data_IF_743192519727
#
_entry.id   IF_743192519727
#
_cell.length_a   1.000
_cell.length_b   1.000
_cell.length_c   1.000
_cell.angle_alpha   90.00
_cell.angle_beta   90.00
_cell.angle_gamma   90.00
#
_symmetry.space_group_name_H-M   'P 1'
#
loop_
_entity.id
_entity.type
_entity.pdbx_description
1 polymer ?
#
# COMPACT_ATOMS: atom_id res chain seq x y z
N UNK A 1 11.12 -15.78 21.57
CA UNK A 1 9.96 -15.01 22.10
C UNK A 1 9.00 -15.26 20.69
N UNK A 2 8.00 -15.83 20.04
CA UNK A 2 7.31 -15.53 18.81
C UNK A 2 6.50 -14.04 18.65
N UNK A 3 7.16 -12.80 17.83
CA UNK A 3 6.01 -11.71 18.14
C UNK A 3 4.99 -12.38 17.07
N UNK A 4 3.74 -12.88 17.68
CA UNK A 4 2.75 -12.88 16.55
C UNK A 4 2.43 -11.69 16.13
N UNK A 5 2.82 -11.35 14.56
CA UNK A 5 2.87 -10.26 13.86
C UNK A 5 1.24 -10.37 14.04
N UNK A 6 0.29 -9.38 14.02
CA UNK A 6 -1.07 -9.35 14.13
C UNK A 6 -0.96 -8.97 12.41
N UNK A 7 -1.93 -9.38 11.60
CA UNK A 7 -2.10 -9.27 10.53
C UNK A 7 -2.69 -8.20 10.36
N UNK A 8 -1.87 -7.17 8.97
CA UNK A 8 -2.59 -6.10 8.56
C UNK A 8 -3.75 -6.00 7.43
N UNK A 9 -4.36 -5.27 7.46
CA UNK A 9 -6.12 -4.69 6.66
C UNK A 9 -5.10 -3.77 5.31
N UNK A 10 -4.75 -4.18 4.29
CA UNK A 10 -4.21 -3.62 3.58
C UNK A 10 -4.96 -3.39 2.27
N UNK A 11 -5.13 -1.79 2.21
CA UNK A 11 -5.82 -1.28 1.13
C UNK A 11 -5.37 -1.05 -0.54
N UNK A 12 -5.23 -1.81 -1.30
CA UNK A 12 -4.49 -1.03 -2.79
C UNK A 12 -5.43 0.07 -3.46
N UNK A 13 -4.94 1.11 -3.65
CA UNK A 13 -5.00 1.70 -4.98
C UNK A 13 -4.23 1.83 -6.07
N UNK A 14 -4.51 1.31 -7.32
CA UNK A 14 -3.93 1.25 -8.50
C UNK A 14 -3.72 -0.52 -8.27
N UNK A 15 -4.44 -1.33 -8.63
CA UNK A 15 -4.45 -2.88 -8.76
C UNK A 15 -3.72 -3.10 -10.80
N UNK A 16 -2.31 -2.57 -10.66
CA UNK A 16 -1.98 -2.88 -11.82
C UNK A 16 -0.87 -3.91 -11.87
N UNK A 17 0.04 -4.24 -12.50
CA UNK A 17 1.12 -4.86 -12.44
C UNK A 17 1.58 -5.06 -11.50
N UNK A 18 2.28 -4.20 -10.90
CA UNK A 18 3.17 -3.58 -9.58
C UNK A 18 2.04 -4.42 -8.16
N UNK A 19 1.02 -3.45 -8.36
CA UNK A 19 -0.15 -3.92 -7.14
C UNK A 19 -0.42 -5.07 -6.77
N UNK A 20 -0.62 -6.03 -7.93
CA UNK A 20 -0.75 -7.24 -8.11
C UNK A 20 0.70 -8.12 -7.60
N UNK A 21 1.34 -7.77 -7.92
CA UNK A 21 3.10 -8.32 -7.13
C UNK A 21 2.91 -8.59 -6.29
N UNK A 22 2.38 -7.45 -5.46
CA UNK A 22 3.05 -6.89 -3.80
C UNK A 22 1.94 -7.69 -3.20
N UNK A 23 0.30 -7.44 -4.09
CA UNK A 23 -0.78 -8.36 -3.00
C UNK A 23 -0.44 -9.71 -3.34
N UNK A 24 0.16 -10.53 -4.32
CA UNK A 24 0.71 -11.90 -4.02
C UNK A 24 1.52 -12.45 -2.54
N UNK A 25 2.44 -11.50 -2.27
CA UNK A 25 3.36 -11.34 -1.60
C UNK A 25 2.71 -11.43 0.32
N UNK A 26 1.89 -10.05 -0.08
CA UNK A 26 1.04 -9.82 1.00
C UNK A 26 0.28 -10.75 1.30
N UNK A 27 -0.43 -11.57 0.30
CA UNK A 27 -1.58 -12.51 1.03
C UNK A 27 -0.84 -13.79 1.25
N UNK A 28 0.32 -13.93 0.68
CA UNK A 28 1.34 -15.13 1.04
C UNK A 28 1.74 -15.34 2.71
N UNK A 29 1.51 -14.08 2.84
CA UNK A 29 2.14 -13.54 4.73
C UNK A 29 0.98 -13.06 5.44
N UNK A 30 -0.38 -13.73 5.16
CA UNK A 30 -1.56 -13.47 5.50
C UNK A 30 -2.13 -12.21 6.21
N UNK A 31 -1.53 -11.49 5.13
CA UNK A 31 -2.83 -10.17 5.46
C UNK A 31 -4.23 -9.95 4.61
N UNK A 32 -5.03 -9.53 5.03
CA UNK A 32 -6.20 -9.12 4.44
C UNK A 32 -5.99 -7.77 3.41
N UNK A 33 -6.66 -8.42 2.14
CA UNK A 33 -6.16 -6.96 1.04
C UNK A 33 -7.79 -6.92 0.76
N UNK A 34 -7.85 -5.35 0.46
CA UNK A 34 -8.81 -5.09 -0.18
C UNK A 34 -8.31 -4.00 -1.37
N UNK A 35 -8.93 -3.65 -2.66
CA UNK A 35 -8.01 -3.10 -3.80
C UNK A 35 -9.11 -2.43 -4.20
N UNK A 36 -8.83 -1.16 -5.02
CA UNK A 36 -9.42 -0.13 -5.85
C UNK A 36 -8.74 0.19 -7.44
N UNK A 37 -8.99 0.29 -7.90
CA UNK A 37 -8.29 0.87 -9.11
C UNK A 37 -9.40 1.61 -10.49
N UNK A 38 -8.89 2.56 -11.13
CA UNK A 38 -9.48 3.07 -12.39
C UNK A 38 -10.44 1.64 -13.36
N UNK A 39 -9.33 0.76 -13.48
CA UNK A 39 -9.61 -0.54 -14.41
C UNK A 39 -10.27 -1.39 -13.52
N UNK A 40 -11.12 -1.81 -13.81
CA UNK A 40 -12.34 -2.60 -13.14
C UNK A 40 -11.16 -4.38 -13.19
N UNK A 41 -10.80 -4.82 -11.93
CA UNK A 41 -10.08 -5.83 -11.81
C UNK A 41 -11.06 -6.79 -11.10
N UNK A 42 -12.39 -6.71 -10.75
CA UNK A 42 -13.16 -7.35 -10.26
C UNK A 42 -13.03 -8.55 -10.10
N UNK A 43 -13.15 -9.88 -11.20
CA UNK A 43 -13.08 -11.13 -11.34
C UNK A 43 -11.44 -11.43 -11.43
N UNK A 44 -10.24 -10.84 -11.52
CA UNK A 44 -8.98 -10.71 -11.23
C UNK A 44 -8.93 -10.93 -9.62
N UNK A 45 -9.66 -9.64 -8.81
CA UNK A 45 -9.66 -9.75 -6.81
C UNK A 45 -10.63 -10.81 -6.68
N UNK A 46 -11.02 -11.50 -7.33
CA UNK A 46 -12.40 -12.34 -6.64
C UNK A 46 -11.35 -13.75 -7.06
N UNK A 47 -10.70 -13.97 -7.99
CA UNK A 47 -9.90 -15.30 -8.09
C UNK A 47 -8.64 -15.07 -7.12
N UNK A 48 -8.00 -13.64 -6.51
CA UNK A 48 -7.34 -13.90 -5.57
C UNK A 48 -7.80 -13.81 -3.86
N UNK A 49 -8.97 -13.76 -4.21
CA UNK A 49 -9.81 -13.88 -2.53
C UNK A 49 -9.55 -11.96 -1.57
N UNK A 50 -9.13 -11.42 -2.75
CA UNK A 50 -9.51 -9.83 -2.57
C UNK A 50 -10.43 -9.13 -2.49
N UNK A 51 -11.56 -8.63 -1.90
CA UNK A 51 -12.11 -7.70 -2.31
C UNK A 51 -11.86 -5.93 -2.83
N UNK A 52 -12.71 -5.88 -4.07
CA UNK A 52 -12.77 -4.74 -4.92
C UNK A 52 -13.53 -4.04 -4.56
N UNK A 53 -13.70 -2.96 -4.81
CA UNK A 53 -13.99 -1.59 -4.71
C UNK A 53 -14.10 -0.39 -6.17
N UNK A 54 -15.09 -0.27 -7.10
CA UNK A 54 -14.95 0.83 -8.05
C UNK A 54 -15.54 2.01 -7.61
N UNK A 55 -15.94 2.31 -6.39
CA UNK A 55 -16.08 3.54 -5.64
C UNK A 55 -14.95 3.62 -4.96
N UNK A 56 -14.42 4.64 -5.14
CA UNK A 56 -13.33 5.12 -4.16
C UNK A 56 -13.67 5.70 -2.58
N UNK A 57 -14.86 6.10 -2.81
CA UNK A 57 -15.54 6.22 -1.58
C UNK A 57 -15.63 5.30 -0.39
N UNK A 58 -16.56 4.38 -0.95
CA UNK A 58 -16.56 2.86 -0.24
C UNK A 58 -15.54 2.39 0.49
N UNK A 59 -14.43 2.09 -1.00
CA UNK A 59 -13.17 2.01 -0.72
C UNK A 59 -12.45 2.52 0.86
N UNK A 60 -12.47 3.77 0.69
CA UNK A 60 -11.81 4.66 2.02
C UNK A 60 -12.58 4.21 3.50
N UNK A 61 -13.55 3.76 3.26
CA UNK A 61 -14.84 3.73 4.23
C UNK A 61 -14.42 2.15 4.82
N UNK A 62 -14.14 1.71 4.48
CA UNK A 62 -13.19 0.25 4.92
C UNK A 62 -12.34 0.12 5.96
N UNK A 63 -12.35 -0.41 6.93
CA UNK A 63 -11.71 -0.55 8.14
C UNK A 63 -10.18 -1.29 7.62
N UNK A 64 -9.47 -0.07 7.26
CA UNK A 64 -7.98 -0.45 6.63
C UNK A 64 -6.56 0.18 7.75
N UNK A 65 -6.01 -0.57 7.77
CA UNK A 65 -4.57 0.23 8.89
C UNK A 65 -3.30 0.36 7.78
N UNK A 66 -3.48 0.23 6.02
CA UNK A 66 -2.46 0.80 5.51
C UNK A 66 -3.01 1.10 4.65
N UNK A 67 -3.33 2.50 3.83
CA UNK A 67 -3.89 2.53 2.22
C UNK A 67 -2.46 2.54 1.39
N UNK A 68 -2.14 1.31 0.35
CA UNK A 68 -0.92 1.37 -0.78
C UNK A 68 -1.17 1.65 -1.74
N UNK A 69 -0.78 3.11 -1.85
CA UNK A 69 -0.78 3.81 -3.29
C UNK A 69 0.43 3.19 -4.30
N UNK A 70 -0.01 2.49 -5.05
CA UNK A 70 0.44 2.16 -5.97
C UNK A 70 0.02 2.02 -7.77
N UNK A 71 -0.23 3.42 -7.52
CA UNK A 71 -0.53 4.30 -9.57
C UNK A 71 0.66 4.33 -9.71
N UNK A 72 0.57 4.94 -11.49
CA UNK A 72 1.64 5.47 -11.81
C UNK A 72 2.22 6.93 -11.42
N UNK A 73 3.43 7.54 -11.30
CA UNK A 73 3.82 8.68 -10.96
C UNK A 73 3.11 9.88 -11.54
N UNK A 74 2.63 9.85 -12.73
CA UNK A 74 1.91 10.50 -13.53
C UNK A 74 1.06 10.84 -12.97
N UNK A 75 -0.22 9.48 -12.38
CA UNK A 75 -1.37 9.72 -11.82
C UNK A 75 -1.95 10.32 -10.85
N UNK A 76 -0.26 10.30 -9.61
CA UNK A 76 -0.68 10.03 -8.28
C UNK A 76 -1.26 11.33 -8.10
N UNK A 77 -1.30 12.52 -8.38
CA UNK A 77 -1.63 13.88 -7.89
C UNK A 77 -3.11 13.67 -8.20
N UNK A 78 -3.49 13.37 -9.29
CA UNK A 78 -5.40 13.40 -9.83
C UNK A 78 -5.91 12.38 -8.72
N UNK A 79 -5.03 10.82 -8.56
CA UNK A 79 -6.10 9.99 -7.28
C UNK A 79 -6.11 10.41 -6.19
N UNK A 80 -4.57 10.86 -6.09
CA UNK A 80 -4.93 11.50 -4.36
C UNK A 80 -5.78 12.40 -4.39
N UNK A 81 -5.92 13.37 -5.11
CA UNK A 81 -6.59 14.70 -5.18
C UNK A 81 -8.22 14.43 -5.11
N UNK A 82 -8.23 13.40 -5.75
CA UNK A 82 -9.92 13.07 -5.60
C UNK A 82 -10.34 12.21 -4.60
N UNK A 83 -9.50 11.49 -4.23
CA UNK A 83 -9.97 11.32 -2.48
C UNK A 83 -10.71 11.75 -1.55
N UNK A 84 -11.48 11.19 -1.06
CA UNK A 84 -12.48 11.97 -0.41
C UNK A 84 -12.30 11.37 1.02
N UNK A 85 -11.08 11.81 1.49
CA UNK A 85 -9.69 11.79 2.46
C UNK A 85 -10.90 11.70 3.99
N UNK A 86 -11.93 12.72 4.00
CA UNK A 86 -13.33 13.28 5.03
C UNK A 86 -13.80 11.84 5.35
N UNK A 87 -14.11 10.04 4.57
CA UNK A 87 -14.41 9.22 4.94
C UNK A 87 -13.27 7.94 5.51
N UNK A 88 -12.62 8.29 6.14
CA UNK A 88 -11.39 7.96 6.65
C UNK A 88 -11.96 7.69 8.05
N UNK A 89 -12.18 6.20 8.34
CA UNK A 89 -12.84 5.92 9.40
C UNK A 89 -12.12 6.40 11.23
N UNK A 90 -10.51 6.33 10.84
CA UNK A 90 -9.46 6.26 12.12
C UNK A 90 -8.19 6.72 10.94
N UNK A 91 -7.46 7.18 11.46
CA UNK A 91 -6.08 7.40 11.20
C UNK A 91 -4.96 5.91 10.64
N UNK A 92 -4.91 6.68 9.46
CA UNK A 92 -4.30 5.23 8.31
C UNK A 92 -2.81 5.39 8.17
N UNK A 93 -2.54 4.60 7.94
CA UNK A 93 -1.08 4.46 7.34
C UNK A 93 -1.04 5.01 5.63
N UNK A 94 -0.39 5.73 5.57
CA UNK A 94 -0.72 6.33 3.73
C UNK A 94 1.20 4.97 3.46
N UNK A 95 1.31 4.55 2.13
CA UNK A 95 2.44 4.39 1.81
C UNK A 95 2.52 4.65 0.40
N UNK A 96 3.31 4.88 -0.11
CA UNK A 96 3.83 5.12 -1.42
C UNK A 96 4.56 4.30 -2.32
N UNK A 97 5.11 3.87 -3.25
CA UNK A 97 5.81 2.24 -3.63
C UNK A 97 6.27 3.45 -5.28
N UNK A 98 6.28 4.59 -5.34
CA UNK A 98 6.82 5.07 -6.86
C UNK A 98 8.23 5.00 -6.88
N UNK A 99 8.71 5.12 -8.38
CA UNK A 99 10.51 5.23 -7.67
C UNK A 99 10.83 6.33 -7.70
N UNK A 100 10.32 7.50 -7.29
CA UNK A 100 10.43 8.88 -7.31
C UNK A 100 9.91 8.98 -5.49
N UNK A 101 11.19 9.84 -5.23
CA UNK A 101 10.64 9.85 -3.75
C UNK A 101 10.04 11.73 -3.41
N UNK A 102 10.29 12.59 -3.81
CA UNK A 102 9.93 14.43 -3.47
C UNK A 102 9.00 13.90 -3.31
N UNK A 103 8.28 13.81 -5.40
CA UNK A 103 7.14 14.38 -5.37
C UNK A 103 5.89 13.69 -4.96
N UNK A 104 6.28 12.44 -4.22
CA UNK A 104 4.90 11.67 -3.39
C UNK A 104 4.92 12.36 -2.28
N UNK A 105 6.50 12.50 -1.01
CA UNK A 105 6.58 13.05 -0.06
C UNK A 105 5.88 14.55 0.14
N UNK A 106 5.81 15.39 -1.09
CA UNK A 106 5.97 16.72 -0.91
C UNK A 106 3.90 16.63 -1.11
N UNK A 107 3.69 15.98 -2.28
CA UNK A 107 2.20 16.05 -2.20
C UNK A 107 1.31 15.27 -1.24
N UNK A 108 1.56 14.23 -0.55
CA UNK A 108 1.27 13.68 0.28
C UNK A 108 0.72 13.91 2.13
N UNK A 109 1.91 15.13 2.13
CA UNK A 109 2.18 16.04 3.42
C UNK A 109 1.34 17.09 2.96
N UNK A 110 0.79 17.71 1.79
CA UNK A 110 0.15 19.01 1.87
C UNK A 110 -1.47 18.09 1.47
N UNK A 111 -1.63 17.01 1.30
CA UNK A 111 -3.27 16.24 0.84
C UNK A 111 -3.63 15.91 1.95
N UNK A 112 -2.33 14.76 2.77
CA UNK A 112 -3.69 14.18 3.76
C UNK A 112 -3.51 14.45 4.83
N UNK A 113 -4.55 14.38 5.43
CA UNK A 113 -4.75 14.90 6.70
C UNK A 113 -3.87 14.64 8.07
N UNK A 114 -3.15 15.70 8.38
CA UNK A 114 -2.40 15.95 9.78
C UNK A 114 -2.60 14.46 10.43
N UNK A 115 -3.45 13.81 10.86
CA UNK A 115 -3.27 12.23 11.44
C UNK A 115 -2.84 11.38 11.09
N UNK A 116 -2.81 11.16 9.55
CA UNK A 116 -2.63 9.96 8.75
C UNK A 116 -1.29 10.14 8.72
N UNK A 117 -0.42 8.97 8.91
CA UNK A 117 0.91 8.59 8.74
C UNK A 117 1.28 8.54 7.70
N UNK A 118 2.79 8.84 6.88
CA UNK A 118 3.48 8.60 5.65
C UNK A 118 4.50 8.30 5.37
N UNK A 119 4.76 7.21 4.75
CA UNK A 119 5.86 6.39 4.83
C UNK A 119 5.95 6.05 3.06
N UNK A 120 7.15 6.97 2.80
CA UNK A 120 7.56 6.77 1.34
C UNK A 120 8.45 5.83 1.28
N UNK A 121 7.92 4.94 -0.18
CA UNK A 121 9.11 3.77 -0.39
C UNK A 121 9.20 4.02 -1.78
N UNK A 122 10.06 2.68 -1.80
CA UNK A 122 10.92 2.13 -3.19
C UNK A 122 11.04 0.70 -3.17
N UNK A 123 10.35 0.08 -3.49
CA UNK A 123 11.21 -1.64 -3.72
C UNK A 123 11.56 -1.42 -4.99
N UNK A 124 12.81 -1.44 -5.03
CA UNK A 124 14.24 -1.60 -6.05
C UNK A 124 14.13 -3.01 -6.99
N UNK A 125 12.78 -3.06 -6.83
CA UNK A 125 12.68 -4.66 -7.99
C UNK A 125 11.34 -4.90 -8.44
N UNK A 126 10.61 -5.80 -8.85
CA UNK A 126 9.65 -5.88 -9.36
C UNK A 126 9.34 -7.08 -9.57
N UNK A 127 8.20 -7.11 -10.80
CA UNK A 127 7.33 -8.57 -11.42
C UNK A 127 8.67 -9.67 -11.68
N UNK A 128 9.47 -8.95 -12.43
CA UNK A 128 10.80 -9.45 -13.31
C UNK A 128 11.69 -10.27 -11.97
N UNK A 129 12.27 -8.77 -11.68
CA UNK A 129 13.58 -9.35 -10.98
C UNK A 129 13.38 -10.33 -9.46
N UNK A 130 11.93 -9.76 -8.82
CA UNK A 130 11.36 -10.20 -7.87
C UNK A 130 10.46 -11.76 -7.83
N UNK A 131 10.91 -12.21 -9.02
CA UNK A 131 9.81 -13.33 -9.59
C UNK A 131 10.35 -14.39 -8.52
N UNK A 132 11.58 -14.86 -8.25
CA UNK A 132 11.91 -15.72 -7.19
C UNK A 132 12.10 -15.61 -5.74
N UNK A 133 11.57 -14.21 -5.14
CA UNK A 133 11.26 -13.79 -4.33
C UNK A 133 12.19 -12.39 -3.70
N UNK A 134 12.64 -12.08 -2.66
CA UNK A 134 12.39 -10.28 -2.30
C UNK A 134 13.69 -10.41 -1.68
N UNK A 135 14.38 -11.73 -1.08
CA UNK A 135 16.22 -11.62 -0.39
C UNK A 135 17.01 -11.15 -1.09
N UNK A 136 17.64 -10.40 -0.70
CA UNK A 136 18.98 -9.06 -0.69
C UNK A 136 18.29 -8.07 -1.92
N UNK A 137 16.90 -8.02 -2.22
CA UNK A 137 16.38 -7.04 -3.17
C UNK A 137 16.24 -5.86 -2.09
N UNK A 138 17.18 -4.44 -2.89
CA UNK A 138 17.39 -3.70 -2.30
C UNK A 138 15.14 -2.96 -2.35
N UNK A 139 14.89 -2.35 -0.92
CA UNK A 139 13.84 -2.05 -0.48
C UNK A 139 14.31 -0.78 0.45
N UNK A 140 14.20 0.45 -0.05
CA UNK A 140 14.21 1.94 0.41
C UNK A 140 13.14 2.12 0.82
N UNK A 141 13.29 3.18 2.19
CA UNK A 141 11.98 3.85 2.53
C UNK A 141 12.27 5.26 3.17
N UNK A 142 11.16 6.13 3.65
CA UNK A 142 11.97 7.29 4.00
C UNK A 142 10.50 7.26 5.04
N UNK A 143 10.81 7.28 6.44
CA UNK A 143 9.79 7.42 7.60
C UNK A 143 9.11 9.23 7.52
N UNK A 144 8.60 9.58 6.48
CA UNK A 144 8.03 11.10 6.63
C UNK A 144 7.49 11.54 7.28
N UNK A 145 6.33 10.54 7.91
CA UNK A 145 4.99 11.55 9.18
C UNK A 145 4.86 10.02 9.62
N UNK A 146 5.40 9.52 10.52
CA UNK A 146 4.82 8.42 11.20
C UNK A 146 4.45 8.57 12.96
N UNK A 147 3.25 8.65 13.57
CA UNK A 147 2.52 8.59 14.95
C UNK A 147 2.84 7.15 15.43
N UNK A 148 1.88 6.25 14.72
CA UNK A 148 2.01 4.39 14.73
C UNK A 148 2.96 3.82 14.42
N UNK A 149 3.95 3.66 15.29
CA UNK A 149 5.74 3.10 14.74
C UNK A 149 5.43 1.81 14.84
N UNK A 150 4.09 1.13 15.43
CA UNK A 150 3.45 -0.46 15.66
C UNK A 150 3.13 -0.67 14.32
N UNK A 151 2.24 0.24 13.50
CA UNK A 151 1.53 -0.12 12.28
C UNK A 151 2.75 0.10 11.61
N UNK A 152 3.27 1.02 11.40
CA UNK A 152 4.78 1.28 10.11
C UNK A 152 5.95 0.23 10.44
N UNK A 153 5.67 -0.27 11.65
CA UNK A 153 7.20 -1.64 11.76
C UNK A 153 6.81 -2.76 11.01
N UNK A 154 5.45 -3.43 11.24
CA UNK A 154 4.84 -4.19 10.50
C UNK A 154 4.55 -4.38 8.85
N UNK A 155 4.54 -2.90 8.87
CA UNK A 155 4.44 -3.07 6.96
C UNK A 155 5.51 -2.91 6.39
N UNK A 156 6.86 -2.84 7.11
CA UNK A 156 8.55 -2.63 6.80
C UNK A 156 8.87 -4.37 6.95
N UNK A 157 7.92 -4.86 8.06
CA UNK A 157 8.73 -5.88 7.73
C UNK A 157 7.89 -7.10 6.96
N UNK A 158 6.47 -6.70 6.32
CA UNK A 158 6.46 -7.31 5.17
C UNK A 158 7.65 -8.06 3.84
N UNK A 159 8.32 -6.59 3.76
CA UNK A 159 9.82 -6.69 2.78
C UNK A 159 10.94 -7.60 4.05
N UNK A 160 11.01 -7.17 5.25
CA UNK A 160 11.93 -7.68 5.54
C UNK A 160 11.99 -9.36 5.73
N UNK A 161 10.52 -10.05 5.82
CA UNK A 161 10.79 -11.02 5.91
C UNK A 161 10.21 -11.55 4.89
N UNK A 162 10.32 -11.57 3.95
CA UNK A 162 9.75 -12.48 2.14
C UNK A 162 11.46 -13.33 2.24
N UNK A 163 10.92 -14.62 2.38
CA UNK A 163 11.81 -15.70 1.85
C UNK A 163 11.41 -16.35 0.85
N UNK A 164 11.91 -16.55 -0.20
CA UNK A 164 11.41 -17.36 -1.08
C UNK A 164 11.25 -18.73 -1.24
#
# INVERSE_FOLDING_TARGET
>A
MSSSSKSLKIGIVGFGTFGQFLANTMIKQGHTLTATSRTDYSQLCDQMGIHFFRDITAFLDADMDVILLCTSISSLSEVVGSMPLACLKRPTLFVDVLSVKEHPKNLLLKVLPEESDILCTHPMFGPVSGKNGWQNLTFMFDKVRIKDEVTCSKFLQIFASEVS
#
